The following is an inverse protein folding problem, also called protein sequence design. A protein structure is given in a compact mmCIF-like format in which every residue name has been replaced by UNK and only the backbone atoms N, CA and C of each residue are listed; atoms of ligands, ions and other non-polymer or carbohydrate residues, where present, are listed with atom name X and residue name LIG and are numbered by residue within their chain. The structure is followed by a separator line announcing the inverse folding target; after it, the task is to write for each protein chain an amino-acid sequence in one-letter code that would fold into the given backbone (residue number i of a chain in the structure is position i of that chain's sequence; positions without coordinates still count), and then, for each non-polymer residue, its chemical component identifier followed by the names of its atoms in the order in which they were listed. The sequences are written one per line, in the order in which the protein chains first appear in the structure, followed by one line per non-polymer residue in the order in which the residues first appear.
data_IF_096339154669
#
_entry.id   IF_096339154669
#
_cell.length_a   1.000
_cell.length_b   1.000
_cell.length_c   1.000
_cell.angle_alpha   90.00
_cell.angle_beta   90.00
_cell.angle_gamma   90.00
#
_symmetry.space_group_name_H-M   'P 1'
#
loop_
_entity.id
_entity.type
_entity.pdbx_description
1 polymer ?
#
# COMPACT_ATOMS: atom_id res chain seq x y z
N UNK A 1 29.50 61.13 23.38
CA UNK A 1 30.09 60.43 22.11
C UNK A 1 28.71 60.22 21.19
N UNK A 2 28.71 61.39 20.25
CA UNK A 2 29.16 61.32 18.70
C UNK A 2 28.87 60.18 18.17
N UNK A 3 27.98 60.72 16.91
CA UNK A 3 27.45 60.31 15.75
C UNK A 3 28.31 59.25 15.26
N UNK A 4 27.37 58.51 14.16
CA UNK A 4 26.68 58.69 13.09
C UNK A 4 25.88 57.53 12.11
N UNK A 5 25.08 58.04 11.19
CA UNK A 5 24.43 57.95 9.84
C UNK A 5 24.61 56.61 9.30
N UNK A 6 23.43 55.90 9.07
CA UNK A 6 22.62 56.21 7.92
C UNK A 6 22.81 55.23 6.56
N UNK A 7 22.06 54.45 5.95
CA UNK A 7 21.76 53.71 4.78
C UNK A 7 20.62 52.72 4.49
N UNK A 8 19.38 53.34 4.51
CA UNK A 8 19.04 53.84 3.06
C UNK A 8 19.53 52.69 1.67
N UNK A 9 18.16 51.85 1.82
CA UNK A 9 18.18 50.87 0.31
C UNK A 9 16.84 51.02 0.56
N UNK A 10 16.17 51.62 -0.85
CA UNK A 10 14.95 51.64 -1.20
C UNK A 10 15.61 50.75 -2.90
N UNK A 11 14.24 49.91 -2.91
CA UNK A 11 14.14 49.41 -4.26
C UNK A 11 13.54 48.32 -4.37
N UNK A 12 12.44 48.47 -5.32
CA UNK A 12 11.34 47.74 -5.86
C UNK A 12 10.99 46.55 -5.57
N UNK A 13 9.36 46.80 -5.53
CA UNK A 13 8.32 46.23 -5.56
C UNK A 13 8.50 45.81 -7.42
N UNK A 14 8.99 44.24 -7.03
CA UNK A 14 8.56 43.29 -8.47
C UNK A 14 7.46 42.70 -8.25
N UNK A 15 5.88 43.20 -8.74
CA UNK A 15 4.72 42.18 -8.84
C UNK A 15 5.09 40.67 -9.68
N UNK A 16 5.62 39.65 -9.04
CA UNK A 16 4.94 38.80 -9.93
C UNK A 16 3.14 38.50 -10.28
N UNK A 17 3.10 38.54 -10.90
CA UNK A 17 1.34 38.37 -11.60
C UNK A 17 1.07 36.81 -10.68
N UNK A 18 -0.46 36.51 -10.08
CA UNK A 18 -0.73 35.56 -9.05
C UNK A 18 -1.16 34.40 -9.82
N UNK A 19 0.24 33.79 -9.85
CA UNK A 19 -0.39 32.33 -10.49
C UNK A 19 -1.40 31.82 -9.40
N UNK A 20 -2.76 31.69 -9.86
CA UNK A 20 -3.29 31.07 -8.57
C UNK A 20 -3.14 29.72 -8.40
N UNK A 21 -3.70 28.90 -7.33
CA UNK A 21 -3.30 27.90 -7.24
C UNK A 21 -3.63 26.79 -8.66
N UNK A 22 -2.45 26.09 -8.73
CA UNK A 22 -2.31 25.49 -9.85
C UNK A 22 -3.17 24.17 -8.98
N UNK A 23 -4.38 24.02 -9.69
CA UNK A 23 -4.99 22.55 -9.26
C UNK A 23 -4.27 21.40 -10.20
N UNK A 24 -3.72 20.72 -9.70
CA UNK A 24 -2.72 20.19 -10.06
C UNK A 24 -4.08 19.19 -10.62
N UNK A 25 -4.52 18.79 -11.75
CA UNK A 25 -5.17 17.78 -12.45
C UNK A 25 -4.35 16.88 -11.92
N UNK A 26 -4.94 16.04 -11.24
CA UNK A 26 -4.48 14.39 -10.67
C UNK A 26 -4.77 13.56 -11.94
N UNK A 27 -3.30 13.79 -12.76
CA UNK A 27 -4.01 13.21 -13.86
C UNK A 27 -4.50 11.61 -13.83
N UNK A 28 -5.67 11.43 -14.21
CA UNK A 28 -6.07 10.41 -13.95
C UNK A 28 -5.38 8.88 -14.59
N UNK A 29 -4.73 8.19 -13.28
CA UNK A 29 -3.40 7.12 -13.95
C UNK A 29 -4.83 6.37 -13.92
N UNK A 30 -4.89 5.37 -15.38
CA UNK A 30 -5.65 4.37 -15.48
C UNK A 30 -4.70 3.17 -15.97
N UNK A 31 -4.55 2.13 -15.10
CA UNK A 31 -3.90 1.34 -15.12
C UNK A 31 -3.97 0.44 -16.18
N UNK A 32 -3.08 -0.33 -17.76
CA UNK A 32 -3.14 -1.01 -18.52
C UNK A 32 -3.35 -2.34 -18.18
N UNK A 33 -3.70 -3.37 -18.71
CA UNK A 33 -4.50 -5.08 -18.09
C UNK A 33 -3.04 -5.47 -18.18
N UNK A 34 -2.76 -6.86 -16.79
CA UNK A 34 -1.90 -7.08 -16.82
C UNK A 34 -1.91 -8.48 -17.45
N UNK A 35 -1.12 -8.95 -17.79
CA UNK A 35 -0.68 -10.57 -18.91
C UNK A 35 -1.73 -11.32 -17.72
N UNK A 36 -2.07 -12.41 -18.30
CA UNK A 36 -2.95 -13.46 -17.69
C UNK A 36 -2.03 -14.44 -17.03
N UNK A 37 -1.04 -14.62 -17.40
CA UNK A 37 -0.34 -15.64 -16.55
C UNK A 37 0.70 -14.81 -15.36
N UNK A 38 0.33 -13.71 -14.86
CA UNK A 38 1.02 -12.83 -13.52
C UNK A 38 -0.33 -13.20 -12.53
N UNK A 39 0.19 -12.95 -11.29
CA UNK A 39 -0.10 -12.38 -10.59
C UNK A 39 -0.66 -11.67 -10.70
N UNK A 40 -1.95 -11.74 -10.57
CA UNK A 40 -3.07 -10.03 -11.10
C UNK A 40 -3.13 -9.72 -9.88
N UNK A 41 -2.85 -8.20 -10.17
CA UNK A 41 -3.31 -7.11 -9.58
C UNK A 41 -4.69 -7.18 -9.13
N UNK A 42 -5.24 -7.16 -7.89
CA UNK A 42 -6.82 -6.62 -7.39
C UNK A 42 -7.35 -5.96 -8.40
N UNK A 43 -8.39 -6.82 -9.59
CA UNK A 43 -9.40 -5.98 -10.11
C UNK A 43 -10.30 -5.45 -9.03
N UNK A 44 -11.40 -4.52 -9.22
CA UNK A 44 -12.68 -4.79 -8.62
C UNK A 44 -13.82 -5.17 -10.15
N UNK A 45 -14.75 -4.43 -10.03
CA UNK A 45 -15.70 -5.29 -10.57
C UNK A 45 -15.88 -4.77 -11.83
N UNK A 46 -15.28 -3.41 -12.15
CA UNK A 46 -15.22 -2.54 -13.41
C UNK A 46 -14.14 -3.06 -14.23
N UNK A 47 -12.76 -4.18 -13.60
CA UNK A 47 -11.69 -4.30 -13.60
C UNK A 47 -10.49 -3.38 -13.69
N UNK A 48 -10.82 -2.27 -13.03
CA UNK A 48 -9.87 -1.75 -12.46
C UNK A 48 -9.03 -1.99 -11.81
N UNK A 49 -7.64 -1.94 -11.95
CA UNK A 49 -6.49 -2.24 -10.78
C UNK A 49 -6.38 -1.26 -9.88
N UNK A 50 -6.22 -2.12 -8.44
CA UNK A 50 -5.96 -1.58 -7.50
C UNK A 50 -4.58 -1.02 -7.11
N UNK A 51 -3.84 0.21 -6.86
CA UNK A 51 -2.82 0.51 -7.01
C UNK A 51 -2.30 1.70 -5.70
N UNK A 52 -1.78 1.69 -5.28
CA UNK A 52 -0.68 2.90 -4.12
C UNK A 52 -0.21 3.80 -5.46
N UNK A 53 -0.61 5.32 -5.43
CA UNK A 53 0.36 6.24 -5.74
C UNK A 53 1.56 6.60 -5.59
N UNK A 54 2.21 6.54 -6.43
CA UNK A 54 3.65 6.06 -6.19
C UNK A 54 4.40 7.86 -5.96
N UNK A 55 3.43 8.79 -6.12
CA UNK A 55 4.07 10.56 -5.69
C UNK A 55 3.62 10.90 -3.99
N UNK A 56 3.26 9.71 -3.52
CA UNK A 56 2.59 9.87 -1.80
C UNK A 56 3.74 9.84 -0.54
N UNK A 57 4.82 9.23 -0.97
CA UNK A 57 5.47 9.09 0.15
C UNK A 57 5.26 7.74 0.26
N UNK A 58 6.46 7.54 1.68
CA UNK A 58 5.96 6.23 2.00
C UNK A 58 4.53 5.91 2.93
N UNK A 59 4.29 4.38 2.58
CA UNK A 59 2.43 4.14 3.09
C UNK A 59 3.17 3.82 5.05
N UNK A 60 2.41 4.67 5.20
CA UNK A 60 2.02 4.43 6.80
C UNK A 60 1.50 3.06 7.14
N UNK A 61 2.23 2.79 8.51
CA UNK A 61 1.90 1.39 8.53
C UNK A 61 1.79 1.17 10.00
N UNK A 62 0.51 1.01 10.95
CA UNK A 62 -0.01 1.14 12.01
C UNK A 62 -0.27 -0.66 12.60
N UNK A 63 -0.42 -0.63 13.70
CA UNK A 63 -1.46 -1.96 14.39
C UNK A 63 -1.81 -1.24 15.95
N UNK A 64 -2.70 -2.34 16.05
CA UNK A 64 -3.72 -2.46 16.81
C UNK A 64 -2.87 -2.59 18.23
N UNK A 65 -3.19 -1.83 19.82
CA UNK A 65 -2.32 -2.56 20.76
C UNK A 65 -2.26 -3.88 21.08
N UNK A 66 -3.29 -4.56 20.92
CA UNK A 66 -3.91 -5.78 20.96
C UNK A 66 -3.03 -7.00 20.07
N UNK A 67 -2.29 -6.16 18.74
CA UNK A 67 -1.54 -6.80 18.02
C UNK A 67 -0.21 -7.00 18.19
N UNK A 68 0.21 -6.35 19.35
CA UNK A 68 1.94 -6.32 19.44
C UNK A 68 2.53 -7.34 19.34
N UNK A 69 2.12 -8.58 19.87
CA UNK A 69 3.20 -9.98 19.94
C UNK A 69 3.11 -10.24 18.40
N UNK A 70 2.22 -10.14 17.76
CA UNK A 70 1.90 -10.04 15.96
C UNK A 70 3.16 -9.30 15.55
N UNK A 71 3.65 -8.20 15.61
CA UNK A 71 4.34 -7.00 15.48
C UNK A 71 5.28 -7.59 14.16
N UNK A 72 6.45 -8.54 14.80
CA UNK A 72 7.37 -8.57 14.16
C UNK A 72 7.51 -9.96 13.36
N UNK A 73 6.20 -10.57 13.35
CA UNK A 73 6.00 -11.11 11.93
C UNK A 73 5.46 -10.37 10.42
N UNK A 74 4.70 -9.07 11.03
CA UNK A 74 4.00 -7.87 10.22
C UNK A 74 5.32 -7.35 9.53
N UNK A 75 6.29 -7.20 10.32
CA UNK A 75 7.11 -5.87 10.36
C UNK A 75 7.84 -6.71 9.11
N UNK A 76 8.32 -8.42 9.46
CA UNK A 76 9.20 -9.11 8.63
C UNK A 76 8.50 -9.40 6.96
N UNK A 77 6.95 -9.53 6.99
CA UNK A 77 6.30 -9.49 6.04
C UNK A 77 6.76 -8.50 5.08
N UNK A 78 6.36 -7.12 5.56
CA UNK A 78 6.70 -5.85 4.93
C UNK A 78 7.90 -5.84 4.90
N UNK A 79 8.65 -6.06 5.22
CA UNK A 79 10.34 -6.02 4.79
C UNK A 79 10.05 -6.82 2.78
N UNK A 80 9.89 -7.93 3.50
CA UNK A 80 9.90 -8.90 2.26
C UNK A 80 9.09 -8.09 1.07
N UNK A 81 8.53 -7.73 1.12
CA UNK A 81 7.78 -7.00 -0.29
C UNK A 81 8.73 -5.47 -0.21
N UNK A 82 9.10 -4.61 0.67
CA UNK A 82 9.93 -3.22 0.61
C UNK A 82 11.15 -3.62 0.20
N UNK A 83 11.93 -4.33 0.24
CA UNK A 83 13.30 -5.01 0.17
C UNK A 83 13.54 -4.99 -1.51
N UNK A 84 12.61 -4.94 -2.04
CA UNK A 84 12.69 -5.19 -4.02
C UNK A 84 12.98 -4.02 -4.39
N UNK A 85 14.36 -4.38 -5.01
CA UNK A 85 14.56 -3.17 -5.90
C UNK A 85 13.83 -2.36 -7.10
N UNK A 86 13.03 -3.19 -7.66
CA UNK A 86 12.27 -2.58 -8.75
C UNK A 86 11.42 -1.91 -8.43
N UNK A 87 10.68 -1.82 -7.08
CA UNK A 87 9.73 -0.69 -6.93
C UNK A 87 10.08 0.61 -6.06
N UNK A 88 9.46 1.54 -6.60
CA UNK A 88 9.73 3.39 -5.60
C UNK A 88 8.61 3.12 -4.60
N UNK A 89 8.13 1.79 -3.89
CA UNK A 89 7.21 1.75 -2.95
C UNK A 89 8.40 1.58 -1.58
N UNK A 90 8.18 2.69 -0.56
CA UNK A 90 8.11 2.30 0.88
C UNK A 90 7.14 2.39 1.87
N UNK A 91 7.53 1.86 3.35
CA UNK A 91 7.19 1.34 4.04
C UNK A 91 7.58 2.44 5.27
N UNK A 92 6.76 3.32 6.08
CA UNK A 92 7.46 3.66 7.47
C UNK A 92 7.17 2.44 8.51
N UNK A 93 8.30 3.17 9.60
CA UNK A 93 8.07 1.59 10.48
C UNK A 93 6.52 1.62 11.46
N UNK A 94 5.91 0.65 11.87
CA UNK A 94 4.78 0.52 12.44
C UNK A 94 4.87 1.35 13.68
N UNK A 95 3.59 2.07 13.65
CA UNK A 95 3.26 2.83 15.05
C UNK A 95 1.72 1.98 15.51
N UNK A 96 2.32 2.01 16.63
CA UNK A 96 1.21 1.39 17.32
C UNK A 96 0.05 2.43 17.73
N UNK A 97 -1.15 2.39 17.07
CA UNK A 97 -2.73 2.91 17.41
C UNK A 97 -4.05 2.22 17.19
N UNK A 98 -4.79 2.77 18.02
CA UNK A 98 -6.22 2.30 18.12
C UNK A 98 -7.50 2.94 17.16
N UNK A 99 -6.65 3.90 16.02
CA UNK A 99 -7.93 4.46 14.71
C UNK A 99 -7.47 3.34 13.76
N UNK A 100 -8.16 2.56 13.25
CA UNK A 100 -8.15 2.40 11.87
C UNK A 100 -8.72 3.58 11.03
N UNK A 101 -8.00 4.03 10.28
CA UNK A 101 -7.70 5.60 9.47
C UNK A 101 -9.29 5.87 9.41
N UNK A 102 -9.98 6.90 9.54
CA UNK A 102 -10.95 7.44 9.10
C UNK A 102 -10.88 7.93 7.34
N UNK A 103 -11.98 7.62 7.04
CA UNK A 103 -12.09 8.09 5.28
C UNK A 103 -11.49 9.06 5.15
N UNK A 104 -10.62 9.88 5.94
CA UNK A 104 -9.85 10.84 5.35
C UNK A 104 -8.49 10.40 5.61
N UNK A 105 -7.67 9.71 6.31
CA UNK A 105 -6.55 9.07 6.22
C UNK A 105 -5.73 8.62 5.08
N UNK A 106 -5.51 9.02 4.37
CA UNK A 106 -4.96 8.42 3.12
C UNK A 106 -3.46 7.50 3.39
N UNK A 107 -2.91 6.62 2.78
CA UNK A 107 -1.44 5.93 2.23
C UNK A 107 -1.66 5.24 3.36
N UNK A 108 -2.49 4.73 4.24
CA UNK A 108 -2.35 3.55 5.09
C UNK A 108 -2.40 2.04 5.12
N UNK A 109 -1.74 1.20 6.08
CA UNK A 109 -1.74 -0.59 6.08
C UNK A 109 -1.91 -0.62 7.44
N UNK A 110 -3.27 -0.98 7.97
CA UNK A 110 -3.80 -1.13 9.32
C UNK A 110 -3.82 -2.48 9.63
N UNK A 111 -2.72 -2.88 11.32
CA UNK A 111 -3.24 -4.13 11.59
C UNK A 111 -3.86 -4.51 12.87
N UNK A 112 -4.97 -5.00 12.96
CA UNK A 112 -6.11 -4.85 14.13
C UNK A 112 -6.48 -6.69 13.95
N UNK A 113 -6.93 -6.76 14.82
CA UNK A 113 -7.85 -8.15 15.53
C UNK A 113 -8.85 -8.26 14.89
N UNK A 114 -9.35 -9.40 15.18
CA UNK A 114 -10.68 -9.82 14.88
C UNK A 114 -10.78 -10.02 13.41
N UNK A 115 -12.37 -9.82 12.95
CA UNK A 115 -12.56 -10.02 11.45
C UNK A 115 -13.53 -8.75 10.97
N UNK A 116 -13.30 -8.78 9.69
CA UNK A 116 -13.70 -8.03 8.78
C UNK A 116 -15.35 -8.17 8.91
N UNK A 117 -16.60 -7.79 8.98
CA UNK A 117 -17.98 -7.34 9.21
C UNK A 117 -18.34 -8.46 7.57
N UNK A 118 -19.00 -9.43 7.60
CA UNK A 118 -19.81 -10.56 7.02
C UNK A 118 -19.02 -11.25 6.22
N UNK A 119 -17.39 -11.27 6.95
CA UNK A 119 -17.01 -12.64 6.22
C UNK A 119 -16.39 -13.25 7.12
N UNK A 120 -16.55 -14.72 6.84
CA UNK A 120 -16.11 -15.89 7.17
C UNK A 120 -15.31 -16.85 6.88
N UNK A 121 -14.50 -17.66 7.65
CA UNK A 121 -13.67 -18.91 6.95
C UNK A 121 -12.19 -18.52 7.38
N UNK A 122 -11.58 -17.23 7.04
CA UNK A 122 -9.96 -17.21 7.11
C UNK A 122 -9.52 -16.78 8.03
N UNK A 123 -8.32 -17.34 8.70
CA UNK A 123 -7.81 -16.93 9.98
C UNK A 123 -7.02 -14.75 9.64
N UNK A 124 -6.13 -14.91 8.55
CA UNK A 124 -5.80 -13.43 8.35
C UNK A 124 -6.53 -12.78 7.08
N UNK A 125 -7.19 -11.93 7.11
CA UNK A 125 -7.93 -11.41 6.06
C UNK A 125 -7.39 -9.69 5.61
N UNK A 126 -7.68 -9.33 4.88
CA UNK A 126 -7.26 -7.62 4.40
C UNK A 126 -8.63 -7.18 3.21
N UNK A 127 -8.03 -6.06 4.15
CA UNK A 127 -10.26 -4.96 3.11
C UNK A 127 -9.17 -4.11 2.09
N UNK A 128 -9.46 -3.66 1.22
CA UNK A 128 -9.04 -2.72 0.42
C UNK A 128 -10.22 -1.41 0.37
N UNK A 129 -9.44 -0.10 0.96
CA UNK A 129 -10.39 1.13 0.04
C UNK A 129 -9.60 2.21 -0.78
N UNK A 130 -10.29 1.90 -1.53
CA UNK A 130 -9.99 2.49 -3.10
C UNK A 130 -11.03 3.42 -3.73
N UNK A 131 -10.25 4.43 -4.29
CA UNK A 131 -11.13 5.26 -5.48
C UNK A 131 -11.53 4.20 -6.43
N UNK A 132 -12.96 3.86 -6.76
CA UNK A 132 -13.38 2.82 -7.87
C UNK A 132 -12.87 3.52 -9.26
N UNK A 133 -12.86 4.67 -9.61
CA UNK A 133 -12.64 5.31 -11.05
C UNK A 133 -11.35 5.12 -11.42
N UNK A 134 -10.49 5.09 -10.33
CA UNK A 134 -8.98 5.41 -10.81
C UNK A 134 -8.25 3.83 -9.92
N UNK A 135 -8.83 3.17 -9.22
CA UNK A 135 -8.05 1.76 -8.53
C UNK A 135 -7.46 2.22 -7.66
N UNK A 136 -7.30 3.47 -7.25
CA UNK A 136 -5.96 4.34 -6.11
C UNK A 136 -6.66 3.78 -4.75
N UNK A 137 -5.85 2.47 -4.00
CA UNK A 137 -5.59 2.83 -2.98
C UNK A 137 -5.82 3.77 -1.98
N UNK A 138 -6.68 4.07 -1.24
CA UNK A 138 -6.62 4.72 0.27
C UNK A 138 -6.04 4.22 1.42
N UNK A 139 -6.86 3.58 1.64
CA UNK A 139 -6.29 2.57 2.75
C UNK A 139 -6.54 1.14 2.96
N UNK A 140 -5.33 0.20 3.53
CA UNK A 140 -5.80 -0.91 3.99
C UNK A 140 -6.00 -1.82 5.12
N UNK A 141 -6.63 -2.42 5.64
CA UNK A 141 -6.74 -2.74 6.92
C UNK A 141 -6.71 -4.90 6.93
N UNK A 142 -5.41 -4.97 7.44
CA UNK A 142 -5.33 -6.52 8.13
C UNK A 142 -6.03 -7.27 9.18
N UNK A 143 -6.94 -7.70 9.43
CA UNK A 143 -7.58 -8.58 9.94
C UNK A 143 -7.38 -9.51 10.64
N UNK A 144 -6.92 -10.04 11.67
CA UNK A 144 -5.90 -10.95 12.24
C UNK A 144 -7.23 -12.16 13.23
N UNK A 145 -7.60 -13.42 12.80
CA UNK A 145 -8.64 -13.30 13.51
C UNK A 145 -8.01 -14.71 15.01
N UNK A 146 -7.67 -13.46 15.57
CA UNK A 146 -6.99 -14.33 17.14
C UNK A 146 -8.01 -15.53 17.50
N UNK A 147 -9.21 -15.60 17.31
CA UNK A 147 -10.35 -16.55 18.11
C UNK A 147 -10.00 -18.44 17.83
N UNK A 148 -9.49 -18.31 16.24
CA UNK A 148 -9.06 -19.49 15.21
C UNK A 148 -7.89 -19.83 15.79
N UNK A 149 -7.88 -21.72 16.02
CA UNK A 149 -6.82 -22.23 16.87
C UNK A 149 -5.68 -22.78 15.63
N UNK A 150 -4.31 -22.64 16.19
CA UNK A 150 -3.36 -22.53 15.59
C UNK A 150 -2.08 -21.32 15.26
N UNK A 151 -1.28 -21.11 14.97
CA UNK A 151 -0.19 -20.09 14.42
C UNK A 151 -1.01 -19.80 13.14
N UNK A 152 -0.75 -17.89 12.93
CA UNK A 152 -0.56 -17.38 11.64
C UNK A 152 0.52 -17.87 10.74
N UNK A 153 0.34 -18.30 9.67
CA UNK A 153 1.94 -18.64 8.97
C UNK A 153 2.57 -17.72 8.34
N UNK A 154 3.67 -17.41 8.28
CA UNK A 154 4.64 -16.97 7.04
C UNK A 154 4.24 -16.52 6.17
N UNK A 155 3.56 -17.20 5.35
CA UNK A 155 2.88 -17.55 4.01
C UNK A 155 1.60 -16.68 4.26
N UNK A 156 0.50 -16.67 5.74
CA UNK A 156 -0.76 -16.09 5.53
C UNK A 156 -0.09 -13.77 5.98
N UNK A 157 0.85 -13.78 6.47
CA UNK A 157 1.60 -12.65 6.22
C UNK A 157 1.81 -12.41 5.35
N UNK A 158 2.76 -12.70 4.10
CA UNK A 158 3.09 -12.54 2.83
C UNK A 158 1.64 -11.91 1.73
N UNK A 159 0.84 -13.07 1.99
CA UNK A 159 0.04 -13.04 1.16
C UNK A 159 -1.62 -11.73 1.76
N UNK A 160 -1.11 -11.41 3.24
CA UNK A 160 -1.98 -10.35 3.35
C UNK A 160 -1.30 -8.96 3.22
N UNK A 161 0.14 -8.84 3.34
CA UNK A 161 0.61 -7.68 3.15
C UNK A 161 0.88 -7.46 1.02
N UNK A 162 0.81 -8.65 0.74
CA UNK A 162 0.53 -8.79 -1.14
C UNK A 162 -0.34 -7.92 -1.59
N UNK A 163 -1.93 -8.56 -0.64
CA UNK A 163 -3.34 -7.89 -0.72
C UNK A 163 -3.20 -6.60 -0.46
N UNK A 164 -2.84 -6.34 0.42
CA UNK A 164 -2.92 -4.49 1.11
C UNK A 164 -1.93 -3.93 0.03
N UNK A 165 -1.38 -4.32 -0.63
CA UNK A 165 -0.46 -3.80 -1.60
C UNK A 165 -1.43 -3.94 -3.24
N UNK A 166 -2.34 -3.99 -3.27
CA UNK A 166 -3.79 -4.53 -4.34
C UNK A 166 -2.87 -5.66 -5.32
N UNK A 167 -2.65 -6.99 -4.05
CA UNK A 167 -1.96 -8.19 -5.38
C UNK A 167 -3.28 -8.84 -5.08
N UNK A 168 -3.94 -9.65 -6.16
CA UNK A 168 -4.49 -10.32 -6.74
C UNK A 168 -4.61 -11.95 -6.06
N UNK A 169 -5.49 -12.99 -6.48
CA UNK A 169 -5.26 -14.43 -6.17
C UNK A 169 -4.89 -14.60 -7.80
N UNK A 170 -3.90 -15.17 -8.13
CA UNK A 170 -3.58 -15.30 -9.42
C UNK A 170 -4.06 -16.66 -10.05
N UNK A 171 -4.72 -16.86 -11.40
CA UNK A 171 -5.12 -17.98 -12.34
C UNK A 171 -4.76 -19.11 -11.26
N UNK A 172 -5.16 -20.23 -11.86
CA UNK A 172 -4.54 -21.85 -10.83
C UNK A 172 -3.83 -22.47 -11.59
N UNK A 173 -2.52 -22.94 -10.88
CA UNK A 173 -1.36 -23.39 -11.09
C UNK A 173 -0.40 -22.44 -11.33
N UNK A 174 -0.39 -21.18 -11.24
CA UNK A 174 0.56 -20.08 -11.00
C UNK A 174 1.02 -20.21 -9.63
N UNK A 175 2.53 -20.52 -9.63
CA UNK A 175 3.28 -20.23 -8.46
C UNK A 175 3.23 -19.04 -7.89
N UNK A 176 3.05 -18.88 -6.90
CA UNK A 176 2.35 -17.59 -6.07
C UNK A 176 2.55 -17.67 -4.62
N UNK A 177 2.66 -16.82 -4.02
CA UNK A 177 2.45 -17.08 -2.51
C UNK A 177 0.85 -16.64 -2.48
N UNK A 178 0.24 -16.00 -3.44
CA UNK A 178 -1.35 -15.37 -3.39
C UNK A 178 -1.93 -16.73 -3.79
N UNK A 179 -1.77 -17.64 -4.14
CA UNK A 179 -2.32 -19.14 -4.65
C UNK A 179 -2.84 -19.68 -3.50
N UNK A 180 -4.20 -20.03 -3.55
CA UNK A 180 -4.95 -20.48 -2.26
C UNK A 180 -5.16 -21.97 -2.75
N UNK A 181 -4.40 -22.85 -3.47
CA UNK A 181 -5.13 -24.18 -4.07
C UNK A 181 -3.37 -25.24 -3.13
N UNK A 182 -2.45 -24.20 -2.84
CA UNK A 182 -1.48 -25.26 -2.69
C UNK A 182 -1.70 -26.02 -1.38
N UNK A 183 -0.90 -27.54 -1.10
CA UNK A 183 -0.88 -28.12 0.19
C UNK A 183 -0.46 -27.56 1.59
N UNK A 184 0.61 -26.73 0.85
CA UNK A 184 1.54 -25.94 2.03
C UNK A 184 1.48 -24.87 1.80
N UNK A 185 1.14 -23.59 2.45
CA UNK A 185 1.73 -22.16 2.05
C UNK A 185 2.93 -21.76 1.76
N UNK A 186 3.08 -20.83 1.02
CA UNK A 186 4.50 -20.46 0.61
C UNK A 186 4.97 -19.73 1.52
N UNK A 187 6.12 -19.71 2.01
CA UNK A 187 6.45 -18.82 2.90
C UNK A 187 7.57 -18.19 2.41
N UNK A 188 8.33 -17.31 1.51
CA UNK A 188 8.40 -16.57 1.01
C UNK A 188 7.75 -15.89 -0.71
N UNK A 189 8.12 -14.90 -1.08
CA UNK A 189 8.26 -14.55 -2.29
C UNK A 189 8.25 -15.26 -3.53
N UNK A 190 6.94 -15.44 -4.70
CA UNK A 190 8.24 -16.27 -6.08
C UNK A 190 8.17 -15.02 -7.11
N UNK A 191 9.14 -15.99 -8.08
CA UNK A 191 8.98 -14.84 -9.26
C UNK A 191 8.23 -14.21 -9.67
N UNK A 192 7.12 -14.73 -10.00
CA UNK A 192 5.88 -14.38 -10.42
C UNK A 192 5.00 -12.89 -9.68
N UNK A 193 5.50 -13.47 -8.11
CA UNK A 193 5.27 -12.27 -7.17
C UNK A 193 6.19 -11.05 -7.49
N UNK A 194 6.86 -11.20 -7.05
CA UNK A 194 7.99 -10.33 -7.50
C UNK A 194 7.94 -9.92 -8.98
N UNK A 195 7.41 -10.46 -9.97
CA UNK A 195 7.32 -9.84 -11.77
C UNK A 195 6.17 -8.83 -11.39
N UNK A 196 4.96 -9.29 -10.90
CA UNK A 196 3.82 -8.26 -10.90
C UNK A 196 3.90 -7.24 -10.10
N UNK A 197 4.71 -7.59 -8.89
CA UNK A 197 4.90 -6.00 -7.49
C UNK A 197 6.01 -5.01 -8.34
N UNK A 198 6.55 -5.34 -9.23
CA UNK A 198 8.09 -5.05 -9.61
C UNK A 198 6.99 -4.47 -11.27
N UNK A 199 5.76 -4.81 -12.19
CA UNK A 199 5.03 -4.34 -13.10
C UNK A 199 3.97 -3.28 -12.38
N UNK A 200 3.66 -3.57 -10.96
CA UNK A 200 2.68 -2.28 -10.35
C UNK A 200 3.12 -1.62 -9.81
N UNK A 201 4.72 -1.37 -9.37
CA UNK A 201 5.19 0.20 -8.45
C UNK A 201 6.71 0.12 -9.08
N UNK A 202 7.02 -0.46 -10.22
CA UNK A 202 8.46 -0.20 -10.83
C UNK A 202 8.38 0.45 -12.30
N UNK A 203 9.39 0.81 -12.84
CA UNK A 203 9.46 1.44 -14.03
C UNK A 203 9.79 0.26 -15.04
N UNK A 204 9.19 -0.07 -15.85
CA UNK A 204 8.04 0.93 -16.54
C UNK A 204 6.82 -0.05 -15.86
N UNK A 205 5.77 1.18 -15.32
CA UNK A 205 4.68 0.60 -14.43
C UNK A 205 3.06 0.15 -15.09
N UNK A 206 2.59 -0.92 -15.01
CA UNK A 206 1.48 -0.87 -15.32
C UNK A 206 -0.25 0.69 -14.99
N UNK A 207 0.16 0.91 -13.53
CA UNK A 207 -0.54 2.24 -13.13
C UNK A 207 0.33 3.42 -13.49
N UNK A 208 0.18 4.17 -15.13
CA UNK A 208 1.13 5.47 -15.30
C UNK A 208 1.50 6.71 -14.19
N UNK A 209 2.14 7.31 -14.10
CA UNK A 209 2.78 7.79 -15.56
C UNK A 209 4.17 7.19 -15.82
#
# INVERSE_FOLDING_TARGET
MRWLMALGAATLLVGCPGEGPDEGEDSETVCVEPPADLAVPFKDFDGVVAHWALSGGCIQTSYAPDMKDALPEFQAALAAWDEQSCSDLCFSAPVESTVPADDTSQRRVHLVSGRPPGVEGYKVQTTLTLRLSTGRLLQSVIYVDTARAGEVSRGDWLTAVGKALGMGTPAAGVDSVMTREQPQPRTALTGKDLETFCRLYGRPTFCGN
#
